data_IF_546890382763
#
_entry.id   IF_546890382763
#
_cell.length_a   1.000
_cell.length_b   1.000
_cell.length_c   1.000
_cell.angle_alpha   90.00
_cell.angle_beta   90.00
_cell.angle_gamma   90.00
#
_symmetry.space_group_name_H-M   'P 1'
#
loop_
_entity.id
_entity.type
_entity.pdbx_description
1 polymer ?
#
# COMPACT_ATOMS: atom_id res chain seq x y z
N UNK A 1 -2.02 17.85 -5.51
CA UNK A 1 -3.22 16.78 -5.75
C UNK A 1 -4.33 17.31 -4.56
N UNK A 2 -5.15 17.90 -4.93
CA UNK A 2 -6.65 18.35 -4.66
C UNK A 2 -7.40 17.31 -3.49
N UNK A 3 -7.50 15.99 -3.99
CA UNK A 3 -9.01 15.68 -3.51
C UNK A 3 -7.89 13.96 -2.73
N UNK A 4 -6.72 14.04 -2.38
CA UNK A 4 -5.94 12.87 -1.69
C UNK A 4 -6.12 13.52 0.03
N UNK A 5 -5.65 12.30 0.59
CA UNK A 5 -5.54 12.38 2.02
C UNK A 5 -4.59 12.41 2.31
N UNK A 6 -3.93 13.50 3.40
CA UNK A 6 -2.72 14.29 3.72
C UNK A 6 -1.90 12.66 4.28
N UNK A 7 -0.87 13.00 3.62
CA UNK A 7 1.00 12.20 4.05
C UNK A 7 0.61 12.82 5.45
N UNK A 8 0.84 11.76 6.01
CA UNK A 8 1.32 11.54 7.69
C UNK A 8 2.61 11.26 8.06
N UNK A 9 3.26 10.22 7.42
CA UNK A 9 4.62 9.74 7.41
C UNK A 9 5.02 9.56 5.80
N UNK A 10 6.20 9.60 6.25
CA UNK A 10 6.77 9.12 4.91
C UNK A 10 8.46 7.90 5.64
N UNK A 11 8.57 6.47 5.07
CA UNK A 11 10.12 5.73 5.63
C UNK A 11 10.58 4.75 4.17
N UNK A 12 11.67 5.17 4.66
CA UNK A 12 12.69 4.20 3.92
C UNK A 12 12.87 2.41 4.39
N UNK A 13 12.50 2.52 5.51
CA UNK A 13 12.48 1.52 6.52
C UNK A 13 11.36 0.20 6.22
N UNK A 14 11.81 -0.81 5.36
CA UNK A 14 11.34 -2.29 5.10
C UNK A 14 10.19 -2.39 5.80
N UNK A 15 8.88 -2.38 6.07
CA UNK A 15 7.71 -3.14 6.80
C UNK A 15 7.15 -4.18 6.27
N UNK A 16 7.10 -5.47 6.51
CA UNK A 16 6.22 -6.72 5.37
C UNK A 16 6.99 -6.75 4.37
N UNK A 17 5.85 -6.89 3.03
CA UNK A 17 6.20 -6.47 1.79
C UNK A 17 7.13 -5.47 0.71
N UNK A 18 6.82 -3.95 1.54
CA UNK A 18 6.94 -2.91 1.41
C UNK A 18 8.38 -2.20 2.03
N UNK A 19 9.59 -2.32 0.41
CA UNK A 19 10.26 -1.90 0.92
C UNK A 19 10.88 -0.62 1.40
N UNK A 20 9.68 0.31 1.35
CA UNK A 20 9.61 1.76 1.82
C UNK A 20 7.67 1.76 1.46
N UNK A 21 7.22 2.91 2.96
CA UNK A 21 5.96 3.01 2.86
C UNK A 21 5.22 4.86 3.05
N UNK A 22 4.78 5.26 2.48
CA UNK A 22 4.06 6.71 2.47
C UNK A 22 2.75 6.46 3.18
N UNK A 23 2.18 6.92 4.67
CA UNK A 23 0.58 6.72 5.51
C UNK A 23 0.33 8.13 5.35
N UNK A 24 -0.92 7.58 4.40
CA UNK A 24 -2.43 8.92 4.49
C UNK A 24 -2.98 8.59 5.16
N UNK A 25 -3.47 8.78 6.27
CA UNK A 25 -5.20 8.84 7.13
C UNK A 25 -6.18 9.50 6.70
N UNK A 26 -6.95 8.83 6.55
CA UNK A 26 -8.41 9.76 6.14
C UNK A 26 -8.88 10.67 7.62
N UNK A 27 -8.90 12.17 6.64
CA UNK A 27 -9.34 13.37 7.07
C UNK A 27 -11.37 13.00 7.77
N UNK A 28 -11.86 11.98 7.48
CA UNK A 28 -13.28 11.90 8.10
C UNK A 28 -13.88 10.60 7.34
N UNK A 29 -14.72 10.16 7.89
CA UNK A 29 -15.65 8.94 7.78
C UNK A 29 -16.37 9.02 6.29
N UNK A 30 -15.72 9.09 5.02
CA UNK A 30 -16.35 9.37 3.88
C UNK A 30 -16.89 7.76 3.53
N UNK A 31 -18.19 8.10 3.34
CA UNK A 31 -18.93 6.91 2.41
C UNK A 31 -19.53 6.90 1.02
N UNK A 32 -19.08 8.26 0.71
CA UNK A 32 -19.08 8.65 -0.83
C UNK A 32 -17.84 8.98 -1.18
N UNK A 33 -17.58 8.51 -2.75
CA UNK A 33 -15.99 9.11 -2.69
C UNK A 33 -16.63 9.40 -4.55
N UNK A 34 -16.00 10.47 -5.08
CA UNK A 34 -15.78 10.78 -6.24
C UNK A 34 -14.88 10.61 -7.01
N UNK A 35 -15.31 10.78 -8.69
CA UNK A 35 -14.32 10.85 -9.31
C UNK A 35 -13.06 11.49 -9.82
N UNK A 36 -13.08 12.31 -8.72
CA UNK A 36 -11.71 13.04 -9.10
C UNK A 36 -11.08 12.72 -7.77
N UNK A 37 -11.62 12.51 -6.68
CA UNK A 37 -10.98 11.79 -5.32
C UNK A 37 -10.21 10.47 -5.81
N UNK A 38 -10.91 9.25 -6.93
CA UNK A 38 -10.29 8.71 -6.95
C UNK A 38 -9.20 8.25 -8.00
N UNK A 39 -9.49 8.89 -8.83
CA UNK A 39 -8.10 9.69 -9.68
C UNK A 39 -7.30 10.33 -9.74
N UNK A 40 -7.52 11.14 -8.49
CA UNK A 40 -6.43 11.57 -7.33
C UNK A 40 -5.34 10.99 -6.76
N UNK A 41 -6.39 9.66 -5.83
CA UNK A 41 -5.92 8.68 -5.34
C UNK A 41 -4.68 7.92 -6.35
N UNK A 42 -5.74 7.65 -7.32
CA UNK A 42 -5.12 6.22 -8.42
C UNK A 42 -3.05 6.97 -8.40
N UNK A 43 -3.29 8.55 -8.93
CA UNK A 43 -2.29 8.99 -9.49
C UNK A 43 -1.21 9.07 -8.28
N UNK A 44 -1.40 9.48 -7.04
CA UNK A 44 -0.65 9.43 -5.58
C UNK A 44 0.00 8.04 -5.57
N UNK A 45 -0.98 7.07 -5.92
CA UNK A 45 -0.54 5.34 -5.76
C UNK A 45 0.48 4.72 -6.74
N UNK A 46 0.26 5.61 -7.95
CA UNK A 46 1.23 5.38 -9.08
C UNK A 46 2.36 6.08 -9.21
N UNK A 47 2.59 7.02 -7.98
CA UNK A 47 3.55 8.04 -7.70
C UNK A 47 4.98 7.23 -7.67
N UNK A 48 5.29 6.35 -6.78
CA UNK A 48 6.11 5.33 -6.85
C UNK A 48 6.83 5.32 -8.41
N UNK A 49 6.35 4.11 -9.29
CA UNK A 49 6.05 4.18 -10.57
C UNK A 49 6.57 5.52 -10.67
N UNK A 50 6.22 6.73 -10.94
CA UNK A 50 6.30 7.57 -11.96
C UNK A 50 7.72 8.63 -11.47
N UNK A 51 8.36 7.87 -10.28
CA UNK A 51 9.63 8.55 -9.87
C UNK A 51 10.32 7.22 -10.36
N UNK A 52 10.51 6.31 -10.25
CA UNK A 52 11.17 5.66 -10.87
C UNK A 52 11.39 5.86 -12.31
N UNK A 53 10.20 5.80 -13.31
CA UNK A 53 10.82 6.09 -14.67
C UNK A 53 11.03 7.76 -15.09
N UNK A 54 11.17 8.52 -13.88
CA UNK A 54 11.79 9.95 -14.46
C UNK A 54 13.09 10.21 -13.90
N UNK A 55 13.56 9.22 -12.47
CA UNK A 55 14.79 9.26 -11.66
C UNK A 55 15.88 8.14 -12.93
N UNK A 56 15.49 7.41 -13.00
CA UNK A 56 16.23 5.83 -13.26
C UNK A 56 16.02 5.70 -15.16
N UNK A 57 14.69 6.30 -15.36
CA UNK A 57 14.96 5.91 -17.22
C UNK A 57 14.29 4.39 -16.92
N UNK A 58 14.08 3.53 -16.13
CA UNK A 58 13.58 2.43 -16.25
C UNK A 58 12.81 1.91 -14.82
N UNK A 59 11.94 1.00 -14.88
CA UNK A 59 10.56 0.73 -13.77
C UNK A 59 11.01 -0.92 -13.47
N UNK A 60 10.82 -1.01 -12.19
CA UNK A 60 11.09 -2.04 -11.34
C UNK A 60 10.41 -3.01 -10.77
N UNK A 61 9.67 -3.93 -10.28
CA UNK A 61 9.03 -4.80 -9.91
C UNK A 61 7.73 -4.19 -8.52
N UNK A 62 8.70 -3.36 -8.24
CA UNK A 62 8.56 -2.70 -7.04
C UNK A 62 6.91 -2.05 -6.63
N UNK A 63 6.38 -1.53 -7.65
CA UNK A 63 4.90 -1.43 -8.49
C UNK A 63 3.88 -2.40 -8.37
N UNK A 64 4.53 -3.10 -8.08
CA UNK A 64 3.73 -4.58 -8.99
C UNK A 64 2.03 -4.22 -7.92
N UNK A 65 2.51 -4.67 -6.40
CA UNK A 65 0.87 -4.15 -5.54
C UNK A 65 0.26 -2.62 -5.88
N UNK A 66 1.38 -1.67 -6.19
CA UNK A 66 -0.04 -0.28 -6.62
C UNK A 66 -0.79 -0.67 -7.67
N UNK A 67 -0.06 -1.28 -8.51
CA UNK A 67 -0.21 -1.49 -10.15
C UNK A 67 -1.30 -2.51 -9.86
N UNK A 68 -1.79 -3.48 -8.78
CA UNK A 68 -2.84 -4.20 -8.51
C UNK A 68 -4.54 -3.10 -8.47
N UNK A 69 -3.99 -2.53 -7.41
CA UNK A 69 -4.97 -1.72 -6.07
C UNK A 69 -5.44 -0.81 -7.06
N UNK A 70 -4.30 0.04 -8.33
CA UNK A 70 -5.01 0.93 -9.18
C UNK A 70 -5.84 0.46 -10.40
N UNK A 71 -5.27 -1.15 -11.06
CA UNK A 71 -5.90 -1.79 -11.78
C UNK A 71 -7.63 -1.94 -11.30
N UNK A 72 -7.68 -2.50 -10.11
CA UNK A 72 -8.83 -2.74 -9.13
C UNK A 72 -9.76 -1.64 -9.05
N UNK A 73 -9.38 -0.15 -8.94
CA UNK A 73 -9.88 0.68 -8.41
C UNK A 73 -10.64 1.23 -9.71
N UNK A 74 -10.05 1.31 -10.77
CA UNK A 74 -10.18 1.61 -12.18
C UNK A 74 -11.16 1.01 -12.89
N UNK A 75 -11.09 -0.84 -12.62
CA UNK A 75 -11.95 -2.02 -13.20
C UNK A 75 -13.88 -1.32 -12.01
N UNK A 76 -13.45 -1.04 -11.03
CA UNK A 76 -14.79 -0.29 -10.10
C UNK A 76 -15.38 0.73 -10.59
N UNK A 77 -14.27 1.83 -10.76
CA UNK A 77 -15.38 3.08 -11.85
C UNK A 77 -15.33 2.57 -12.66
N UNK A 78 -15.25 1.61 -13.29
CA UNK A 78 -15.83 1.72 -14.94
C UNK A 78 -17.52 0.40 -14.41
N UNK A 79 -16.83 -0.56 -14.22
CA UNK A 79 -18.14 -1.95 -14.20
C UNK A 79 -19.07 -1.54 -12.64
N UNK A 80 -18.62 -0.78 -11.90
CA UNK A 80 -19.46 -0.67 -10.11
C UNK A 80 -20.35 0.55 -10.36
N UNK A 81 -19.39 1.72 -10.71
CA UNK A 81 -19.48 3.20 -10.02
C UNK A 81 -20.42 3.70 -11.88
N UNK A 82 -20.40 3.43 -12.89
CA UNK A 82 -20.68 3.99 -13.97
C UNK A 82 -19.93 5.51 -14.22
N UNK A 83 -18.64 5.54 -13.72
CA UNK A 83 -17.46 6.37 -14.07
C UNK A 83 -17.02 6.65 -15.88
N UNK A 84 -17.77 5.80 -16.32
CA UNK A 84 -17.13 6.03 -17.82
C UNK A 84 -17.96 6.37 -18.40
N UNK A 85 -17.60 7.58 -19.03
CA UNK A 85 -18.56 8.39 -20.21
C UNK A 85 -19.08 7.69 -21.26
N UNK A 86 -17.99 6.51 -22.19
CA UNK A 86 -18.63 6.30 -23.20
C UNK A 86 -19.21 5.00 -22.58
N UNK A 87 -19.67 4.02 -21.41
CA UNK A 87 -19.97 3.13 -21.40
C UNK A 87 -21.63 3.90 -20.10
N UNK A 88 -21.29 4.59 -19.96
CA UNK A 88 -22.50 5.40 -19.11
C UNK A 88 -22.47 4.64 -17.79
N UNK A 89 -23.76 5.28 -16.73
CA UNK A 89 -24.11 4.87 -15.83
C UNK A 89 -24.77 3.65 -15.23
N UNK A 90 -23.89 2.50 -15.67
CA UNK A 90 -25.05 1.20 -15.26
C UNK A 90 -23.40 0.52 -14.93
N UNK A 91 -24.09 -0.87 -14.39
CA UNK A 91 -23.25 -1.75 -13.85
C UNK A 91 -22.69 -2.87 -15.26
N UNK A 92 -21.79 -3.50 -14.89
CA UNK A 92 -21.35 -4.94 -15.59
C UNK A 92 -20.77 -5.82 -14.68
N UNK A 93 -21.03 -6.97 -14.82
CA UNK A 93 -20.71 -8.48 -14.67
C UNK A 93 -21.71 -8.58 -12.61
N UNK A 94 -21.37 -9.93 -12.75
CA UNK A 94 -21.70 -10.07 -11.00
C UNK A 94 -21.05 -9.76 -10.31
N UNK A 95 -21.68 -9.55 -8.92
CA UNK A 95 -20.62 -9.35 -7.84
C UNK A 95 -20.09 -10.62 -7.16
N UNK A 96 -18.74 -10.69 -7.09
CA UNK A 96 -17.80 -11.66 -6.53
C UNK A 96 -17.93 -11.83 -5.01
N UNK A 97 -18.72 -11.00 -4.22
CA UNK A 97 -18.63 -10.78 -2.89
C UNK A 97 -18.92 -11.53 -1.80
N UNK A 98 -19.87 -12.65 -2.40
CA UNK A 98 -20.24 -14.00 -1.38
C UNK A 98 -19.52 -15.04 -1.73
N UNK A 99 -18.24 -16.34 -1.66
CA UNK A 99 -18.20 -17.62 -2.45
C UNK A 99 -18.76 -18.69 -1.79
N UNK A 100 -20.18 -18.42 -0.60
CA UNK A 100 -20.19 -19.05 0.57
C UNK A 100 -21.47 -20.24 0.09
N UNK A 101 -22.03 -20.30 -1.12
CA UNK A 101 -22.74 -21.47 -1.70
C UNK A 101 -22.19 -22.06 -2.67
N UNK A 102 -21.34 -23.12 -2.62
CA UNK A 102 -21.25 -24.46 -3.43
C UNK A 102 -21.42 -24.23 -4.84
N UNK A 103 -21.27 -23.60 -5.57
CA UNK A 103 -21.83 -23.67 -7.39
C UNK A 103 -20.41 -22.82 -7.94
N UNK A 104 -19.82 -23.23 -8.95
CA UNK A 104 -19.21 -23.52 -9.55
C UNK A 104 -19.33 -21.64 -10.47
N UNK A 105 -18.24 -20.71 -10.10
CA UNK A 105 -16.93 -20.72 -10.98
C UNK A 105 -17.42 -20.65 -12.53
N UNK A 106 -18.41 -20.02 -13.14
CA UNK A 106 -18.56 -19.44 -14.37
C UNK A 106 -19.65 -18.78 -13.95
N UNK A 107 -19.73 -17.47 -13.58
CA UNK A 107 -20.58 -16.41 -14.05
C UNK A 107 -20.36 -15.91 -15.54
N UNK A 108 -20.97 -16.55 -16.47
CA UNK A 108 -20.95 -16.05 -18.01
C UNK A 108 -20.52 -14.11 -17.50
N UNK A 109 -20.40 -13.29 -18.10
CA UNK A 109 -20.53 -11.73 -18.06
C UNK A 109 -22.19 -11.03 -19.45
N UNK A 110 -22.79 -10.71 -18.15
CA UNK A 110 -23.88 -9.95 -18.73
C UNK A 110 -24.02 -9.29 -19.85
N UNK A 111 -22.78 -9.02 -21.01
CA UNK A 111 -22.36 -8.14 -21.99
C UNK A 111 -21.92 -8.93 -22.26
N UNK A 112 -21.66 -8.49 -23.63
CA UNK A 112 -21.12 -8.47 -24.91
C UNK A 112 -19.45 -8.44 -25.05
N UNK A 113 -18.80 -9.76 -25.69
CA UNK A 113 -17.50 -9.31 -25.87
C UNK A 113 -17.02 -8.05 -26.65
N UNK A 114 -17.93 -7.25 -27.72
CA UNK A 114 -17.33 -6.16 -27.71
C UNK A 114 -17.72 -4.83 -26.52
N UNK A 115 -18.60 -4.89 -25.90
CA UNK A 115 -18.62 -4.33 -24.26
C UNK A 115 -17.62 -4.95 -23.45
N UNK A 116 -16.78 -5.85 -23.56
CA UNK A 116 -15.83 -6.39 -22.60
C UNK A 116 -14.60 -5.33 -23.14
N UNK A 117 -14.23 -5.50 -24.64
CA UNK A 117 -13.02 -4.85 -25.17
C UNK A 117 -13.32 -3.17 -24.61
N UNK A 118 -14.58 -2.73 -24.68
CA UNK A 118 -14.80 -1.37 -24.25
C UNK A 118 -14.29 -1.00 -22.80
N UNK A 119 -14.80 -1.87 -22.51
CA UNK A 119 -14.76 -1.76 -20.79
C UNK A 119 -12.65 -1.81 -20.64
N UNK A 120 -12.34 -2.59 -20.83
CA UNK A 120 -10.75 -2.99 -21.12
C UNK A 120 -10.06 -2.00 -21.28
N UNK A 121 -10.56 -0.85 -22.79
CA UNK A 121 -10.31 -0.17 -23.03
C UNK A 121 -10.18 1.38 -22.49
N UNK A 122 -11.07 1.20 -21.42
CA UNK A 122 -11.58 2.37 -20.38
C UNK A 122 -10.66 2.05 -19.31
N UNK A 123 -10.31 0.92 -18.58
CA UNK A 123 -9.75 0.88 -17.87
C UNK A 123 -8.27 1.23 -17.88
N UNK A 124 -7.58 0.58 -19.18
CA UNK A 124 -6.54 1.16 -19.51
C UNK A 124 -6.36 2.65 -19.80
N UNK A 125 -7.61 3.24 -20.14
CA UNK A 125 -7.42 4.96 -20.21
C UNK A 125 -7.55 5.53 -18.81
N UNK A 126 -7.90 4.98 -18.17
CA UNK A 126 -8.07 5.59 -16.59
C UNK A 126 -6.64 5.69 -16.10
N UNK A 127 -6.30 4.34 -15.97
CA UNK A 127 -4.77 3.93 -15.21
C UNK A 127 -3.46 4.92 -16.03
N UNK A 128 -3.14 4.66 -17.43
CA UNK A 128 -2.78 5.90 -18.30
C UNK A 128 -2.70 7.00 -17.94
N UNK A 129 -4.22 7.90 -17.59
CA UNK A 129 -4.42 9.19 -17.36
C UNK A 129 -3.65 9.44 -15.50
N UNK A 130 -4.28 8.24 -14.88
CA UNK A 130 -3.66 8.64 -13.64
C UNK A 130 -2.11 8.20 -13.41
N UNK A 131 -1.87 7.75 -14.61
CA UNK A 131 -0.07 7.59 -14.61
C UNK A 131 0.67 9.10 -15.18
N UNK A 132 0.18 8.99 -15.81
CA UNK A 132 0.55 10.74 -16.51
C UNK A 132 0.36 11.90 -15.42
N UNK A 133 -0.67 11.76 -15.13
CA UNK A 133 -0.83 12.86 -14.07
C UNK A 133 0.26 12.96 -12.62
N UNK A 134 0.47 11.41 -12.37
CA UNK A 134 1.78 11.49 -11.34
C UNK A 134 2.94 11.83 -12.42
N UNK A 135 3.11 11.38 -13.50
CA UNK A 135 4.72 12.09 -14.02
C UNK A 135 4.43 13.76 -13.88
N UNK A 136 3.40 14.47 -14.20
CA UNK A 136 3.77 15.48 -14.68
C UNK A 136 3.57 16.24 -13.18
N UNK A 137 3.05 15.86 -12.16
CA UNK A 137 3.51 16.38 -10.77
C UNK A 137 4.63 16.43 -10.54
N UNK A 138 5.43 14.91 -10.26
CA UNK A 138 6.66 14.58 -10.21
C UNK A 138 7.50 15.63 -10.98
N UNK A 139 7.30 15.70 -12.39
CA UNK A 139 8.27 16.26 -13.13
C UNK A 139 8.26 17.70 -13.01
N UNK A 140 7.20 18.29 -12.44
CA UNK A 140 7.01 19.84 -12.06
C UNK A 140 7.66 19.98 -10.74
N UNK A 141 7.79 19.10 -9.48
CA UNK A 141 8.21 19.17 -8.20
C UNK A 141 9.38 18.26 -8.06
N UNK A 142 10.61 18.08 -9.25
CA UNK A 142 11.64 17.26 -9.42
C UNK A 142 13.05 17.69 -8.36
N UNK A 143 12.96 19.14 -7.90
CA UNK A 143 13.80 19.47 -7.39
C UNK A 143 13.44 19.29 -5.42
N UNK A 144 12.63 19.25 -5.20
CA UNK A 144 11.34 18.47 -3.99
C UNK A 144 11.57 17.11 -4.06
N UNK A 145 11.09 16.20 -4.83
CA UNK A 145 11.48 14.85 -4.96
C UNK A 145 12.86 14.55 -4.94
N UNK A 146 13.86 15.12 -5.94
CA UNK A 146 15.69 14.61 -5.45
C UNK A 146 15.64 15.08 -3.74
N UNK A 147 15.50 16.23 -3.11
CA UNK A 147 15.63 16.81 -1.94
C UNK A 147 15.07 15.89 -0.98
N UNK A 148 13.73 15.42 -1.02
CA UNK A 148 13.24 14.97 -0.12
C UNK A 148 14.52 12.97 -0.10
N UNK A 149 14.28 12.85 -0.99
CA UNK A 149 15.27 11.29 -0.97
C UNK A 149 16.54 11.63 -0.74
N UNK A 150 17.21 12.66 -0.69
CA UNK A 150 18.52 12.77 0.00
C UNK A 150 18.52 12.98 1.34
N UNK A 151 17.00 13.22 2.41
CA UNK A 151 16.95 13.66 3.28
C UNK A 151 16.29 11.96 4.12
N UNK A 152 15.50 11.18 3.23
CA UNK A 152 15.50 10.71 3.43
C UNK A 152 16.19 9.32 3.76
N UNK A 153 17.20 9.13 2.97
CA UNK A 153 18.55 8.23 3.24
C UNK A 153 19.48 8.72 4.21
N UNK A 154 19.25 9.68 4.84
CA UNK A 154 19.98 10.35 6.08
C UNK A 154 19.34 9.97 7.72
N UNK A 155 17.77 10.19 7.66
CA UNK A 155 17.12 10.29 8.66
C UNK A 155 16.37 8.84 8.42
N UNK A 156 15.88 8.27 7.41
CA UNK A 156 15.18 7.16 7.09
C UNK A 156 13.48 7.30 7.30
N UNK A 157 13.25 8.39 8.22
CA UNK A 157 11.41 8.64 8.10
C UNK A 157 11.56 10.14 8.04
N UNK A 158 10.32 10.47 7.85
CA UNK A 158 10.21 12.08 7.78
C UNK A 158 8.50 12.01 8.17
N UNK A 159 8.37 12.64 9.57
CA UNK A 159 6.49 12.95 9.62
C UNK A 159 5.94 14.51 8.89
N UNK A 160 5.05 14.40 8.98
CA UNK A 160 4.23 15.24 8.01
C UNK A 160 4.80 16.80 8.16
N UNK A 161 4.64 17.72 9.36
CA UNK A 161 5.02 18.68 9.80
C UNK A 161 6.77 18.62 9.22
N UNK A 162 7.39 17.41 9.24
CA UNK A 162 8.63 17.81 8.90
C UNK A 162 8.87 17.72 6.67
N UNK A 163 7.98 17.13 6.67
CA UNK A 163 7.71 17.31 5.35
C UNK A 163 6.90 18.63 4.67
N UNK A 164 6.48 18.86 5.10
CA UNK A 164 5.71 20.17 5.08
C UNK A 164 6.55 21.58 5.12
N UNK A 165 7.11 21.62 5.97
CA UNK A 165 8.82 22.08 6.22
C UNK A 165 9.49 22.15 5.07
N UNK A 166 10.20 21.41 4.71
CA UNK A 166 10.77 20.88 3.66
C UNK A 166 10.36 21.49 2.58
N UNK A 167 9.27 21.43 1.86
CA UNK A 167 8.18 21.62 0.71
C UNK A 167 8.29 23.24 1.06
N UNK A 168 8.46 24.11 2.30
CA UNK A 168 8.55 25.02 2.69
C UNK A 168 9.91 25.63 2.27
N UNK A 169 10.67 25.26 2.41
CA UNK A 169 12.67 25.29 1.94
C UNK A 169 13.34 25.57 3.24
N UNK A 170 12.66 24.97 3.72
CA UNK A 170 13.29 25.48 5.57
C UNK A 170 14.56 24.64 5.24
N UNK A 171 15.74 24.93 6.22
CA UNK A 171 16.45 23.80 6.05
C UNK A 171 16.72 22.93 6.64
N UNK A 172 17.39 21.59 6.60
CA UNK A 172 17.20 20.61 7.39
C UNK A 172 17.40 20.84 8.88
N UNK A 173 18.36 21.35 9.43
CA UNK A 173 18.46 21.50 10.25
C UNK A 173 17.85 22.04 11.29
N UNK A 174 17.03 23.14 10.74
CA UNK A 174 15.91 23.67 11.18
C UNK A 174 14.69 22.61 11.71
N UNK A 175 14.53 21.95 11.06
CA UNK A 175 13.40 20.79 10.93
C UNK A 175 13.87 19.65 11.65
N UNK A 176 14.68 19.22 11.33
CA UNK A 176 15.32 17.97 12.58
C UNK A 176 16.28 18.05 13.81
N UNK A 177 16.70 19.29 14.19
CA UNK A 177 17.85 19.81 14.90
C UNK A 177 19.01 19.46 14.54
N UNK A 178 20.27 19.64 15.32
CA UNK A 178 21.63 18.97 15.24
C UNK A 178 21.06 17.47 15.58
N UNK A 179 22.03 16.30 14.47
CA UNK A 179 22.34 15.07 14.89
C UNK A 179 22.59 15.27 16.76
N UNK A 180 21.64 13.82 16.83
CA UNK A 180 21.35 13.61 18.42
C UNK A 180 23.39 12.93 18.43
N UNK A 181 23.88 12.83 19.26
CA UNK A 181 25.06 12.06 19.34
C UNK A 181 24.66 10.52 19.22
N UNK A 182 24.97 9.96 18.60
CA UNK A 182 24.73 8.21 18.70
C UNK A 182 25.47 8.09 19.86
N UNK A 183 24.77 8.13 21.02
CA UNK A 183 25.18 7.67 22.86
C UNK A 183 25.75 5.97 22.09
N UNK A 184 26.90 5.72 22.50
CA UNK A 184 27.22 4.16 22.80
C UNK A 184 26.96 3.26 23.12
N UNK A 185 26.39 2.04 22.61
CA UNK A 185 25.40 1.68 22.94
C UNK A 185 25.59 1.00 24.58
N UNK A 186 24.92 1.40 25.78
CA UNK A 186 24.99 0.80 27.02
C UNK A 186 25.66 -0.37 27.44
N UNK A 187 26.71 -0.50 28.06
CA UNK A 187 27.62 -1.35 28.03
C UNK A 187 26.80 -3.18 28.18
N UNK A 188 26.83 -4.04 28.42
CA UNK A 188 26.26 -5.50 27.98
C UNK A 188 25.99 -5.28 30.28
N UNK A 189 24.97 -5.45 30.41
CA UNK A 189 24.72 -5.45 31.56
C UNK A 189 25.43 -7.00 32.11
N UNK A 190 25.92 -6.30 33.44
CA UNK A 190 27.18 -7.16 34.24
C UNK A 190 26.44 -9.05 34.46
N UNK A 191 26.83 -10.03 33.76
CA UNK A 191 26.60 -11.25 34.12
C UNK A 191 26.23 -11.90 35.24
N UNK A 192 24.76 -12.49 35.36
CA UNK A 192 23.92 -12.32 36.03
C UNK A 192 25.09 -13.75 36.54
N UNK A 193 24.80 -13.93 38.25
CA UNK A 193 25.67 -15.11 38.64
C UNK A 193 25.34 -16.66 38.37
N UNK A 194 26.06 -17.24 37.76
CA UNK A 194 25.56 -18.55 37.33
C UNK A 194 24.03 -19.30 38.37
N UNK A 195 23.22 -19.15 38.12
CA UNK A 195 22.26 -19.64 38.78
C UNK A 195 22.11 -21.35 38.28
N UNK A 196 22.64 -21.55 39.93
CA UNK A 196 23.09 -23.31 40.29
C UNK A 196 21.67 -23.92 39.80
N UNK A 197 21.87 -24.74 38.54
CA UNK A 197 20.47 -25.13 38.12
C UNK A 197 19.95 -26.34 39.09
N UNK A 198 18.64 -25.85 39.16
CA UNK A 198 17.59 -26.48 40.28
C UNK A 198 17.45 -27.95 39.15
N UNK A 199 17.53 -29.22 39.32
CA UNK A 199 17.33 -30.34 38.60
C UNK A 199 16.17 -30.32 38.20
N UNK A 200 15.96 -30.45 36.84
CA UNK A 200 14.77 -31.03 35.69
C UNK A 200 14.11 -32.53 36.22
N UNK A 201 13.02 -32.14 36.46
CA UNK A 201 11.60 -32.99 36.77
C UNK A 201 10.94 -33.44 35.42
N UNK A 202 11.72 -34.70 35.27
CA UNK A 202 11.29 -35.69 34.52
C UNK A 202 9.82 -35.24 33.77
N UNK A 203 9.37 -35.36 32.60
CA UNK A 203 8.31 -35.49 32.07
C UNK A 203 7.43 -36.31 32.48
N UNK A 204 5.89 -36.82 32.80
CA UNK A 204 5.26 -37.68 33.28
C UNK A 204 3.89 -38.00 31.85
N UNK A 205 3.89 -38.70 31.25
CA UNK A 205 3.64 -39.71 30.08
C UNK A 205 2.05 -39.17 30.21
N UNK A 206 1.34 -38.35 28.83
CA UNK A 206 0.05 -38.26 28.98
C UNK A 206 -0.62 -39.95 28.63
N UNK A 207 -1.58 -39.84 29.00
CA UNK A 207 -2.38 -41.14 28.87
C UNK A 207 -3.05 -41.16 27.64
N UNK A 208 -2.76 -43.10 26.94
CA UNK A 208 -3.69 -42.78 25.33
C UNK A 208 -4.72 -43.09 25.44
N UNK A 209 -5.44 -42.60 24.19
CA UNK A 209 -6.89 -42.38 23.78
C UNK A 209 -6.86 -44.01 23.57
N UNK A 210 -8.30 -44.40 24.23
CA UNK A 210 -8.52 -45.49 23.73
C UNK A 210 -9.58 -45.99 22.89
N UNK A 211 -8.91 -46.65 22.26
CA UNK A 211 -10.15 -47.65 21.12
C UNK A 211 -11.21 -48.40 21.89
N UNK A 212 -12.26 -47.89 21.24
CA UNK A 212 -13.55 -48.72 21.36
C UNK A 212 -13.91 -49.06 20.23
N UNK A 213 -13.24 -50.39 20.47
CA UNK A 213 -14.06 -51.53 19.49
C UNK A 213 -14.96 -51.92 19.96
N UNK A 214 -15.93 -52.18 19.88
CA UNK A 214 -17.27 -53.03 19.96
C UNK A 214 -17.31 -54.74 19.68
N UNK A 215 -18.13 -55.08 20.62
CA UNK A 215 -19.15 -56.53 20.47
C UNK A 215 -20.28 -56.56 21.26
N UNK A 216 -21.39 -56.76 20.52
CA UNK A 216 -21.98 -57.87 20.34
C UNK A 216 -22.67 -58.28 22.04
N UNK A 217 -23.86 -58.19 22.43
CA UNK A 217 -25.19 -59.46 22.43
C UNK A 217 -26.44 -58.39 22.44
#
# INVERSE_FOLDING_TARGET
>A
LENTDPVHKISVISRGQALGYTISLPTEDKFLTTRAELSDTMAMTLGGRAAEEIVFGEVTTGASNDLEKVTATAKQMVMRFGMSEKLGPRVFGHDHGQPFLGREFSSEPDYSDDVAREIDAEIRRIVEEAHQLARQILGQHREDLDHTSEILLRRETIERDQFLALLEGKAELEVFGPDEPVLPPPPPPPAAPADERKPERKPSPLPRPGFAGGSAD
#
